data_IF_765958633411
#
_entry.id   IF_765958633411
#
_cell.length_a   1.000
_cell.length_b   1.000
_cell.length_c   1.000
_cell.angle_alpha   90.00
_cell.angle_beta   90.00
_cell.angle_gamma   90.00
#
_symmetry.space_group_name_H-M   'P 1'
#
loop_
_entity.id
_entity.type
_entity.pdbx_description
1 polymer ?
#
# COMPACT_ATOMS: atom_id res chain seq x y z
N UNK A 1 36.27 -26.93 -19.83
CA UNK A 1 35.55 -27.19 -18.56
C UNK A 1 34.71 -25.65 -18.33
N UNK A 2 33.97 -25.10 -19.33
CA UNK A 2 33.65 -24.08 -19.28
C UNK A 2 32.26 -23.90 -19.00
N UNK A 3 31.27 -25.06 -18.96
CA UNK A 3 29.83 -24.51 -18.80
C UNK A 3 29.77 -24.48 -17.11
N UNK A 4 30.59 -25.17 -16.34
CA UNK A 4 29.68 -24.74 -14.72
C UNK A 4 29.54 -23.26 -13.93
N UNK A 5 30.66 -22.84 -14.77
CA UNK A 5 30.37 -21.38 -14.19
C UNK A 5 29.58 -20.41 -14.70
N UNK A 6 28.49 -20.80 -15.89
CA UNK A 6 27.69 -20.01 -16.40
C UNK A 6 25.92 -20.47 -15.89
N UNK A 7 26.17 -21.59 -15.34
CA UNK A 7 24.61 -22.30 -14.66
C UNK A 7 24.94 -21.97 -13.52
N UNK A 8 25.85 -21.79 -12.62
CA UNK A 8 26.18 -20.83 -11.02
C UNK A 8 25.79 -19.48 -11.26
N UNK A 9 26.39 -18.91 -12.17
CA UNK A 9 25.58 -17.09 -12.49
C UNK A 9 24.14 -17.30 -12.71
N UNK A 10 23.56 -17.76 -13.54
CA UNK A 10 22.03 -18.26 -13.94
C UNK A 10 21.66 -18.17 -12.78
N UNK A 11 21.61 -18.61 -11.66
CA UNK A 11 20.97 -19.61 -10.95
C UNK A 11 21.17 -18.18 -9.64
N UNK A 12 22.45 -17.84 -9.01
CA UNK A 12 22.61 -16.68 -8.22
C UNK A 12 21.32 -15.54 -8.72
N UNK A 13 21.55 -15.10 -9.65
CA UNK A 13 20.44 -14.51 -10.16
C UNK A 13 18.99 -14.68 -10.01
N UNK A 14 18.56 -15.93 -10.47
CA UNK A 14 17.19 -16.34 -10.69
C UNK A 14 16.90 -16.27 -8.66
N UNK A 15 18.34 -16.65 -7.83
CA UNK A 15 17.57 -16.39 -6.44
C UNK A 15 17.43 -15.09 -5.47
N UNK A 16 18.45 -14.06 -6.07
CA UNK A 16 17.99 -12.63 -6.36
C UNK A 16 16.99 -12.01 -6.33
N UNK A 17 16.69 -12.47 -7.60
CA UNK A 17 15.53 -12.01 -8.42
C UNK A 17 14.17 -11.89 -7.32
N UNK A 18 14.12 -13.38 -6.64
CA UNK A 18 12.74 -13.86 -5.52
C UNK A 18 12.77 -13.07 -4.30
N UNK A 19 13.96 -12.38 -3.94
CA UNK A 19 14.29 -11.87 -2.77
C UNK A 19 13.63 -10.14 -2.97
N UNK A 20 13.82 -9.82 -4.05
CA UNK A 20 13.17 -8.58 -4.51
C UNK A 20 11.72 -8.55 -4.55
N UNK A 21 11.45 -9.64 -4.87
CA UNK A 21 9.51 -10.01 -4.56
C UNK A 21 8.80 -10.18 -3.64
N UNK A 22 9.56 -10.56 -2.35
CA UNK A 22 9.49 -11.04 -1.16
C UNK A 22 8.95 -9.77 -0.21
N UNK A 23 9.15 -8.44 -0.99
CA UNK A 23 9.14 -6.87 -0.32
C UNK A 23 8.04 -6.01 -0.83
N UNK A 24 7.15 -7.31 -1.57
CA UNK A 24 5.70 -6.31 -1.50
C UNK A 24 4.68 -6.69 -0.96
N UNK A 25 4.77 -7.07 0.30
CA UNK A 25 3.45 -6.88 1.04
C UNK A 25 3.04 -6.08 1.10
N UNK A 26 2.05 -6.10 0.79
CA UNK A 26 0.68 -4.34 1.05
C UNK A 26 0.71 -4.46 2.22
N UNK A 27 1.03 -4.44 3.18
CA UNK A 27 1.22 -3.96 4.68
C UNK A 27 1.82 -2.76 5.08
N UNK A 28 0.99 -2.48 5.98
CA UNK A 28 1.57 -1.24 6.87
C UNK A 28 2.89 -1.33 7.84
N UNK A 29 3.25 -0.88 8.71
CA UNK A 29 4.80 -0.76 9.90
C UNK A 29 3.92 -1.66 11.23
N UNK A 30 2.43 -1.49 10.91
CA UNK A 30 1.66 -1.96 11.91
C UNK A 30 1.20 -3.41 11.16
N UNK A 31 0.98 -3.97 10.42
CA UNK A 31 1.08 -5.12 10.02
C UNK A 31 -0.62 -5.60 9.41
N UNK A 32 -1.17 -4.29 9.24
CA UNK A 32 -2.47 -4.50 8.61
C UNK A 32 -2.27 -4.13 7.39
N UNK A 33 -3.37 -4.94 6.22
CA UNK A 33 -3.52 -5.25 5.11
C UNK A 33 -4.22 -4.23 4.85
N UNK A 34 -3.44 -3.81 3.45
CA UNK A 34 -3.73 -2.24 2.43
C UNK A 34 -5.62 -2.31 2.75
N UNK A 35 -6.37 -1.78 2.54
CA UNK A 35 -7.94 -1.16 2.17
C UNK A 35 -8.47 -2.02 1.03
N UNK A 36 -9.65 -2.58 0.77
CA UNK A 36 -9.91 -3.17 -0.43
C UNK A 36 -10.50 -2.14 -1.12
N UNK A 37 -11.19 -0.71 -0.68
CA UNK A 37 -11.24 0.31 -1.77
C UNK A 37 -10.75 1.39 -0.56
N UNK A 38 -9.78 2.71 -1.09
CA UNK A 38 -10.22 3.78 -0.99
C UNK A 38 -10.77 5.16 -1.28
N UNK A 39 -11.25 5.66 -0.81
CA UNK A 39 -12.56 6.88 -1.30
C UNK A 39 -12.13 8.57 -0.67
N UNK A 40 -11.20 9.07 -1.38
CA UNK A 40 -11.19 10.51 -0.61
C UNK A 40 -11.97 11.41 -1.02
N UNK A 41 -12.94 12.20 -0.27
CA UNK A 41 -13.27 13.37 -1.04
C UNK A 41 -13.33 14.54 0.22
N UNK A 42 -14.45 15.33 -0.30
CA UNK A 42 -14.30 16.80 0.66
C UNK A 42 -15.64 16.67 1.39
N UNK A 43 -16.02 17.48 2.48
CA UNK A 43 -17.17 17.65 3.12
C UNK A 43 -17.08 19.13 3.13
N UNK A 44 -18.16 19.67 2.53
CA UNK A 44 -18.21 20.79 2.40
C UNK A 44 -18.87 21.54 3.88
N UNK A 45 -18.63 22.21 5.05
CA UNK A 45 -19.13 22.69 6.29
C UNK A 45 -19.75 23.64 6.26
N UNK A 46 -20.84 24.06 6.67
CA UNK A 46 -21.39 25.63 6.95
C UNK A 46 -21.09 26.85 7.28
N UNK A 47 -19.73 27.00 7.56
CA UNK A 47 -18.89 28.00 7.57
C UNK A 47 -18.13 27.94 6.48
N UNK A 48 -18.26 27.68 5.22
CA UNK A 48 -17.51 27.52 3.89
C UNK A 48 -16.50 26.36 4.04
N UNK A 49 -15.98 25.89 4.92
CA UNK A 49 -14.42 25.26 5.21
C UNK A 49 -15.18 24.09 4.13
N UNK A 50 -13.94 23.16 4.23
CA UNK A 50 -13.70 21.98 3.08
C UNK A 50 -12.65 20.89 4.33
N UNK A 51 -13.82 20.17 4.29
CA UNK A 51 -12.34 18.83 4.81
C UNK A 51 -12.23 17.45 4.00
N UNK A 52 -11.03 17.03 4.44
CA UNK A 52 -10.75 16.28 3.13
C UNK A 52 -11.16 15.07 4.53
N UNK A 53 -11.91 13.90 3.57
CA UNK A 53 -12.31 12.26 4.12
C UNK A 53 -11.96 11.39 3.48
N UNK A 54 -11.97 10.25 4.22
CA UNK A 54 -11.60 9.44 3.43
C UNK A 54 -12.31 8.15 4.11
N UNK A 55 -12.82 7.25 3.12
CA UNK A 55 -13.42 6.31 3.49
C UNK A 55 -12.54 4.94 2.93
N UNK A 56 -12.64 4.08 3.95
CA UNK A 56 -11.91 2.88 3.69
C UNK A 56 -12.63 1.48 3.46
N UNK A 57 -12.69 0.60 3.21
CA UNK A 57 -13.33 -0.63 3.05
C UNK A 57 -12.27 -1.96 2.73
N UNK A 58 -12.54 -2.81 3.66
CA UNK A 58 -12.08 -3.98 3.73
C UNK A 58 -13.18 -5.31 3.74
N UNK A 59 -13.40 -6.07 3.06
CA UNK A 59 -14.21 -7.01 3.05
C UNK A 59 -15.88 -6.61 3.73
N UNK A 60 -16.40 -6.84 4.57
CA UNK A 60 -17.59 -6.20 5.19
C UNK A 60 -17.56 -4.81 6.06
N UNK A 61 -16.00 -4.77 6.48
CA UNK A 61 -15.50 -3.37 7.22
C UNK A 61 -15.60 -2.66 6.86
N UNK A 62 -15.46 -0.97 7.46
CA UNK A 62 -15.27 0.12 7.05
C UNK A 62 -15.21 1.32 7.50
N UNK A 63 -14.70 2.00 7.49
CA UNK A 63 -14.57 3.22 8.63
C UNK A 63 -14.45 4.90 7.66
N UNK A 64 -15.13 5.89 8.34
CA UNK A 64 -14.86 7.37 7.75
C UNK A 64 -13.72 7.65 8.68
N UNK A 65 -12.53 8.29 8.03
CA UNK A 65 -11.24 9.76 8.42
C UNK A 65 -11.62 10.74 8.13
N UNK A 66 -11.55 11.78 9.10
CA UNK A 66 -11.38 13.05 8.18
C UNK A 66 -10.62 13.88 9.00
N UNK A 67 -9.31 14.55 8.19
CA UNK A 67 -8.48 15.20 8.30
C UNK A 67 -8.95 16.87 8.91
N UNK A 68 -9.49 17.15 10.11
CA UNK A 68 -10.08 18.20 11.01
C UNK A 68 -8.93 19.91 11.19
N UNK A 69 -7.66 18.86 11.00
CA UNK A 69 -6.89 20.10 11.47
C UNK A 69 -6.50 20.75 10.15
N UNK A 70 -6.46 20.18 8.61
CA UNK A 70 -6.21 21.20 7.92
C UNK A 70 -8.02 21.18 7.25
N UNK A 71 -8.80 22.01 7.80
CA UNK A 71 -9.64 22.13 7.07
C UNK A 71 -9.62 23.67 6.71
N UNK A 72 -10.32 24.24 5.65
CA UNK A 72 -9.72 25.03 4.81
C UNK A 72 -11.24 25.98 4.54
#
# INVERSE_FOLDING_TARGET
>A
MSGRSRKGRVLAVLCAATVLLAGCSGQDDEGNERPGSVKPHYVDLPDGRKVLCVWEKSGYGGGLSCDWGKAQ
#
